data_IF_574658257793
#
_entry.id   IF_574658257793
#
_cell.length_a   1.000
_cell.length_b   1.000
_cell.length_c   1.000
_cell.angle_alpha   90.00
_cell.angle_beta   90.00
_cell.angle_gamma   90.00
#
_symmetry.space_group_name_H-M   'P 1'
#
loop_
_entity.id
_entity.type
_entity.pdbx_description
1 polymer ?
#
# COMPACT_ATOMS: atom_id res chain seq x y z
N UNK A 1 7.40 18.49 14.50
CA UNK A 1 6.65 17.20 14.07
C UNK A 1 6.92 16.78 12.46
N UNK A 2 7.75 15.74 12.19
CA UNK A 2 8.27 15.36 10.77
C UNK A 2 7.04 14.61 10.00
N UNK A 3 7.00 15.50 8.72
CA UNK A 3 6.45 14.93 7.54
C UNK A 3 6.92 14.23 6.42
N UNK A 4 6.02 13.26 6.45
CA UNK A 4 6.68 12.31 5.44
C UNK A 4 6.83 12.58 3.88
N UNK A 5 7.68 12.89 2.97
CA UNK A 5 7.49 13.07 1.78
C UNK A 5 8.87 12.83 0.67
N UNK A 6 8.70 12.85 -0.35
CA UNK A 6 9.75 11.83 -1.40
C UNK A 6 11.22 12.84 -1.53
N UNK A 7 11.61 14.03 -0.51
CA UNK A 7 12.76 14.06 -0.01
C UNK A 7 13.67 13.29 1.51
N UNK A 8 12.63 13.31 2.06
CA UNK A 8 13.39 12.28 3.20
C UNK A 8 12.41 11.08 2.97
N UNK A 9 11.69 10.68 2.27
CA UNK A 9 11.52 9.14 2.67
C UNK A 9 12.66 8.00 2.35
N UNK A 10 13.43 8.46 1.32
CA UNK A 10 14.54 7.42 1.35
C UNK A 10 15.37 7.27 2.03
N UNK A 11 15.22 8.01 3.35
CA UNK A 11 16.52 7.84 4.49
C UNK A 11 15.58 7.68 5.49
N UNK A 12 14.73 7.91 5.63
CA UNK A 12 13.38 7.18 6.56
C UNK A 12 13.21 5.56 6.47
N UNK A 13 13.03 5.33 5.17
CA UNK A 13 12.89 3.53 5.01
C UNK A 13 14.00 2.65 5.16
N UNK A 14 15.77 3.36 4.97
CA UNK A 14 16.46 2.61 4.61
C UNK A 14 16.80 2.07 6.69
N UNK A 15 16.80 0.87 6.08
CA UNK A 15 17.29 -0.25 7.46
C UNK A 15 15.86 -0.59 8.31
N UNK A 16 14.54 -0.50 7.30
CA UNK A 16 13.47 -0.97 8.09
C UNK A 16 13.11 -2.31 6.83
N UNK A 17 12.47 -4.02 8.03
CA UNK A 17 12.30 -4.55 7.72
C UNK A 17 11.17 -4.58 6.25
N UNK A 18 10.04 -3.54 6.73
CA UNK A 18 8.85 -3.47 6.34
C UNK A 18 8.07 -2.24 6.88
N UNK A 19 7.46 -1.69 5.75
CA UNK A 19 6.83 -0.45 5.78
C UNK A 19 5.73 -0.49 6.08
N UNK A 20 4.73 0.38 6.89
CA UNK A 20 3.14 0.19 6.65
C UNK A 20 2.71 1.56 6.37
N UNK A 21 1.94 1.54 5.42
CA UNK A 21 1.11 2.90 5.12
C UNK A 21 -0.28 3.10 5.30
N UNK A 22 -0.35 3.51 5.87
CA UNK A 22 -2.02 3.89 5.99
C UNK A 22 -2.43 5.44 6.27
N UNK A 23 -1.62 6.05 5.35
CA UNK A 23 -1.71 6.90 5.42
C UNK A 23 -2.68 7.68 3.92
N UNK A 24 -3.77 9.07 4.07
CA UNK A 24 -4.92 9.26 3.67
C UNK A 24 -4.45 10.03 2.40
N UNK A 25 -3.30 10.60 1.54
CA UNK A 25 -3.11 11.24 0.50
C UNK A 25 -2.09 10.52 -0.40
N UNK A 26 -2.19 10.44 -1.75
CA UNK A 26 -1.64 10.19 -2.89
C UNK A 26 0.08 10.34 -2.63
N UNK A 27 0.27 11.79 -2.36
CA UNK A 27 1.78 11.95 -2.54
C UNK A 27 2.45 11.07 -1.34
N UNK A 28 1.77 11.51 -0.56
CA UNK A 28 2.76 10.18 0.61
C UNK A 28 2.37 9.01 0.07
N UNK A 29 1.67 8.30 -0.28
CA UNK A 29 1.62 7.21 -0.77
C UNK A 29 2.56 6.74 -1.97
N UNK A 30 3.12 7.89 -3.10
CA UNK A 30 3.59 7.44 -4.16
C UNK A 30 5.08 7.79 -3.59
N UNK A 31 5.04 8.60 -2.66
CA UNK A 31 6.69 8.74 -2.28
C UNK A 31 7.40 7.52 -1.72
N UNK A 32 6.47 7.00 -0.59
CA UNK A 32 7.01 6.00 0.30
C UNK A 32 6.97 4.48 -0.65
N UNK A 33 6.12 4.65 -1.52
CA UNK A 33 6.24 3.49 -2.72
C UNK A 33 7.54 3.74 -3.61
N UNK A 34 7.59 4.29 -3.70
CA UNK A 34 9.00 4.80 -4.60
C UNK A 34 10.31 4.90 -3.58
N UNK A 35 10.59 4.66 -2.28
CA UNK A 35 11.55 4.81 -1.77
C UNK A 35 11.54 3.22 -0.97
N UNK A 36 10.43 2.86 -0.79
CA UNK A 36 10.56 1.33 -0.25
C UNK A 36 11.11 0.18 -1.76
N UNK A 37 10.68 0.64 -2.83
CA UNK A 37 10.96 -0.18 -4.25
C UNK A 37 12.42 -0.05 -4.99
N UNK A 38 12.85 0.77 -4.28
CA UNK A 38 14.35 1.68 -4.39
C UNK A 38 15.03 0.93 -3.43
N UNK A 39 14.61 0.78 -2.12
CA UNK A 39 15.23 0.35 -1.32
C UNK A 39 15.57 -1.43 -0.51
N UNK A 40 14.17 -1.90 -2.03
CA UNK A 40 14.27 -2.89 -1.55
C UNK A 40 12.99 -3.44 -0.10
N UNK A 41 12.66 -2.54 0.21
CA UNK A 41 11.88 -2.63 1.74
C UNK A 41 10.46 -3.04 1.13
N UNK A 42 9.56 -4.21 1.76
CA UNK A 42 8.65 -4.16 1.60
C UNK A 42 7.27 -3.41 1.83
N UNK A 43 6.34 -3.00 1.24
CA UNK A 43 5.46 -2.25 1.73
C UNK A 43 4.38 -2.62 1.59
N UNK A 44 3.50 -2.20 2.95
CA UNK A 44 2.45 -3.17 3.43
C UNK A 44 1.67 -1.84 3.62
N UNK A 45 0.59 -1.38 2.39
CA UNK A 45 -0.28 -0.72 2.19
C UNK A 45 -1.45 -0.97 2.35
N UNK A 46 -2.19 -0.39 3.21
CA UNK A 46 -4.15 -0.19 3.66
C UNK A 46 -4.66 1.19 2.71
N UNK A 47 -5.86 1.34 2.69
CA UNK A 47 -6.61 2.31 2.15
C UNK A 47 -7.93 2.09 2.06
N UNK A 48 -8.73 3.44 2.54
CA UNK A 48 -10.31 2.98 2.90
C UNK A 48 -11.33 3.95 2.43
N UNK A 49 -12.33 4.11 1.99
CA UNK A 49 -13.61 5.30 1.56
C UNK A 49 -14.93 4.56 1.70
N UNK A 50 -15.21 5.44 2.78
CA UNK A 50 -17.03 4.82 3.23
C UNK A 50 -17.00 3.53 4.38
N UNK A 51 -17.63 3.02 3.61
CA UNK A 51 -17.62 1.19 3.88
C UNK A 51 -16.59 -0.18 3.16
N UNK A 52 -15.79 0.98 2.57
CA UNK A 52 -14.55 -0.16 1.72
C UNK A 52 -13.20 0.01 2.41
N UNK A 53 -12.68 -1.11 2.37
CA UNK A 53 -11.16 -1.27 2.88
C UNK A 53 -10.11 -2.32 1.74
N UNK A 54 -9.39 -1.93 1.59
CA UNK A 54 -8.29 -2.85 0.25
C UNK A 54 -7.18 -2.60 1.13
N UNK A 55 -6.19 -3.76 1.00
CA UNK A 55 -4.85 -3.90 1.62
C UNK A 55 -4.05 -5.08 0.51
N UNK A 56 -2.84 -4.44 0.29
CA UNK A 56 -2.07 -5.17 -0.24
C UNK A 56 -0.17 -5.04 0.29
N UNK A 57 0.02 -5.94 -0.10
CA UNK A 57 1.70 -5.95 -0.08
C UNK A 57 2.43 -5.74 -1.11
N UNK A 58 3.06 -4.55 -1.31
CA UNK A 58 4.29 -4.21 -2.43
C UNK A 58 5.71 -4.43 -2.02
N UNK A 59 6.02 -5.37 -2.80
CA UNK A 59 7.41 -6.30 -2.94
C UNK A 59 8.05 -6.48 -4.25
N UNK A 60 8.60 -5.70 -4.72
CA UNK A 60 8.83 -5.83 -6.37
C UNK A 60 10.53 -6.26 -6.13
N UNK A 61 10.94 -6.38 -5.18
CA UNK A 61 12.28 -7.06 -5.29
C UNK A 61 12.24 -8.39 -4.95
N UNK A 62 11.14 -9.05 -3.91
CA UNK A 62 10.41 -10.29 -4.41
C UNK A 62 9.39 -11.05 -4.90
N UNK A 63 9.42 -10.65 -6.09
CA UNK A 63 8.52 -10.67 -7.41
C UNK A 63 7.33 -10.24 -7.20
N UNK A 64 6.82 -9.37 -6.47
CA UNK A 64 5.70 -8.69 -6.26
C UNK A 64 5.64 -7.76 -7.37
N UNK A 65 4.60 -6.77 -7.49
CA UNK A 65 4.61 -5.61 -7.85
C UNK A 65 4.68 -4.60 -7.14
N UNK A 66 4.88 -2.95 -7.46
CA UNK A 66 4.83 -2.13 -6.87
C UNK A 66 3.35 -1.74 -6.80
N UNK A 67 3.32 -0.34 -5.30
CA UNK A 67 2.14 0.13 -5.96
C UNK A 67 1.66 1.21 -7.00
N UNK A 68 2.22 1.89 -7.70
CA UNK A 68 2.80 2.09 -9.25
C UNK A 68 2.88 1.04 -10.27
N UNK A 69 2.57 0.13 -9.81
CA UNK A 69 1.66 -0.99 -10.94
C UNK A 69 0.32 -1.50 -10.88
N UNK A 70 -0.29 -0.73 -9.61
CA UNK A 70 -1.43 -1.15 -10.07
C UNK A 70 -2.18 0.50 -9.90
N UNK A 71 -2.06 1.19 -9.35
CA UNK A 71 -1.95 2.69 -9.49
C UNK A 71 -1.19 3.50 -10.29
N UNK A 72 -0.97 3.31 -11.27
CA UNK A 72 0.18 3.72 -12.26
C UNK A 72 0.08 5.60 -11.88
N UNK A 73 -0.97 6.20 -11.75
CA UNK A 73 -1.06 7.88 -11.41
C UNK A 73 -2.07 7.85 -10.77
N UNK A 74 -1.58 8.78 -9.82
CA UNK A 74 -2.28 9.70 -8.80
C UNK A 74 -3.66 10.08 -9.55
N UNK A 75 -5.43 9.92 -8.85
CA UNK A 75 -6.17 10.36 -9.63
C UNK A 75 -6.00 11.87 -9.91
N UNK A 76 -6.73 12.34 -10.68
CA UNK A 76 -6.68 13.96 -11.11
C UNK A 76 -7.35 14.52 -9.85
N UNK A 77 -6.74 16.10 -9.51
CA UNK A 77 -7.08 16.76 -8.65
C UNK A 77 -8.78 16.84 -8.89
N UNK A 78 -9.50 16.18 -7.59
CA UNK A 78 -10.78 16.95 -7.13
C UNK A 78 -11.72 15.56 -7.79
N UNK A 79 -11.20 14.39 -8.36
CA UNK A 79 -11.52 13.44 -8.85
C UNK A 79 -11.87 11.54 -7.42
N UNK A 80 -11.06 12.01 -6.75
CA UNK A 80 -10.83 11.13 -5.69
C UNK A 80 -10.73 11.67 -3.78
N UNK A 81 -11.50 12.15 -3.09
CA UNK A 81 -11.61 12.65 -2.34
C UNK A 81 -11.17 11.95 -1.42
N UNK A 82 -10.13 12.71 -0.06
CA UNK A 82 -9.33 12.24 0.65
C UNK A 82 -10.61 11.32 1.92
N UNK A 83 -9.87 10.36 2.93
CA UNK A 83 -11.26 9.64 3.93
C UNK A 83 -11.58 10.96 4.79
N UNK A 84 -10.96 11.93 4.61
CA UNK A 84 -11.73 13.20 5.98
C UNK A 84 -12.80 13.97 5.06
N UNK A 85 -12.72 14.26 3.61
CA UNK A 85 -13.48 14.74 2.41
C UNK A 85 -14.97 13.94 2.04
N UNK A 86 -14.67 12.10 1.63
CA UNK A 86 -15.50 11.36 1.51
C UNK A 86 -16.21 10.69 2.63
N UNK A 87 -15.69 10.10 4.51
CA UNK A 87 -15.82 9.96 5.15
C UNK A 87 -15.52 8.59 5.48
N UNK A 88 -15.35 8.08 6.16
CA UNK A 88 -14.90 6.69 6.53
C UNK A 88 -15.60 6.35 7.76
N UNK A 89 -16.75 4.89 7.82
CA UNK A 89 -17.10 4.80 8.90
C UNK A 89 -16.43 4.29 10.00
N UNK A 90 -16.40 4.86 11.23
CA UNK A 90 -15.17 4.63 12.04
C UNK A 90 -14.86 3.46 12.93
N UNK A 91 -15.55 2.39 12.56
CA UNK A 91 -15.36 1.00 12.86
C UNK A 91 -14.05 0.90 11.90
N UNK A 92 -13.89 0.90 10.29
CA UNK A 92 -13.42 0.11 9.31
C UNK A 92 -11.92 0.62 9.29
N UNK A 93 -11.16 1.92 9.84
CA UNK A 93 -9.98 1.88 10.17
C UNK A 93 -9.36 1.10 11.42
N UNK A 94 -10.22 0.23 12.28
CA UNK A 94 -9.61 -0.55 13.12
C UNK A 94 -9.27 -1.59 12.94
N UNK A 95 -10.61 -2.65 11.80
CA UNK A 95 -10.62 -3.73 10.88
C UNK A 95 -9.57 -3.36 9.87
N UNK A 96 -9.25 -2.54 9.30
CA UNK A 96 -8.16 -2.35 8.60
C UNK A 96 -6.81 -2.47 8.99
N UNK A 97 -6.59 -1.76 9.83
CA UNK A 97 -5.63 -1.72 11.30
C UNK A 97 -4.64 -3.25 11.54
N UNK A 98 -6.14 -3.34 12.43
CA UNK A 98 -5.78 -4.84 12.45
C UNK A 98 -5.65 -6.12 11.63
N UNK A 99 -5.83 -5.75 10.15
CA UNK A 99 -5.63 -6.87 9.07
C UNK A 99 -3.96 -6.46 8.83
N UNK A 100 -3.66 -5.06 8.60
CA UNK A 100 -2.25 -4.86 8.50
C UNK A 100 -1.62 -5.00 9.64
N UNK A 101 -2.04 -4.97 10.80
CA UNK A 101 -1.15 -5.38 11.72
C UNK A 101 -0.72 -6.94 11.46
N UNK A 102 -1.72 -8.12 11.30
CA UNK A 102 -1.53 -9.49 11.22
C UNK A 102 -0.59 -9.89 9.85
N UNK A 103 -0.85 -9.06 8.84
CA UNK A 103 -0.16 -9.21 7.44
C UNK A 103 1.16 -8.82 7.78
N UNK A 104 1.78 -7.76 8.71
CA UNK A 104 2.94 -7.64 9.08
C UNK A 104 3.53 -8.28 10.17
N UNK A 105 3.00 -9.00 11.17
CA UNK A 105 3.37 -9.95 11.79
C UNK A 105 3.31 -11.35 10.87
N UNK A 106 2.47 -11.36 9.85
CA UNK A 106 2.94 -12.77 8.72
C UNK A 106 4.25 -12.49 8.00
N UNK A 107 4.40 -11.38 7.58
CA UNK A 107 5.81 -10.77 6.86
C UNK A 107 6.52 -11.12 7.39
N UNK A 108 7.04 -10.59 9.19
CA UNK A 108 8.49 -10.70 9.56
C UNK A 108 8.50 -11.93 10.22
N UNK A 109 7.33 -13.02 10.27
CA UNK A 109 7.34 -13.86 11.26
C UNK A 109 7.60 -15.31 10.49
N UNK A 110 7.70 -14.70 9.01
CA UNK A 110 7.62 -15.93 7.72
C UNK A 110 6.13 -16.63 8.21
N UNK A 111 5.26 -16.41 8.54
CA UNK A 111 4.08 -17.28 8.77
C UNK A 111 3.05 -17.30 7.76
N UNK A 112 3.01 -18.50 7.02
CA UNK A 112 2.10 -18.55 6.34
C UNK A 112 2.13 -17.70 4.79
N UNK A 113 0.98 -17.42 4.11
CA UNK A 113 0.68 -16.44 3.00
C UNK A 113 0.70 -15.09 3.70
N UNK A 114 1.00 -14.44 2.77
CA UNK A 114 1.17 -12.97 2.53
C UNK A 114 0.43 -12.39 1.62
N UNK A 115 0.16 -11.23 1.11
CA UNK A 115 -0.67 -10.58 0.45
C UNK A 115 -0.04 -10.00 -0.98
N UNK A 116 1.34 -10.71 -1.08
CA UNK A 116 1.92 -10.72 -2.50
C UNK A 116 1.43 -10.92 -3.70
N UNK A 117 1.14 -10.36 -4.10
CA UNK A 117 0.62 -9.95 -5.72
C UNK A 117 -1.28 -10.40 -5.53
N UNK A 118 -1.16 -9.87 -4.51
CA UNK A 118 -2.93 -9.74 -3.99
C UNK A 118 -3.26 -8.54 -3.92
N UNK A 119 -4.56 -8.77 -3.85
CA UNK A 119 -5.27 -7.17 -2.93
C UNK A 119 -6.60 -7.90 -2.51
N UNK A 120 -6.84 -7.90 -1.11
CA UNK A 120 -7.64 -7.94 -0.59
C UNK A 120 -8.85 -6.69 -0.34
N UNK A 121 -10.00 -7.20 -0.37
CA UNK A 121 -10.74 -6.09 -0.27
C UNK A 121 -11.62 -6.22 0.43
N UNK A 122 -12.40 -5.45 1.26
CA UNK A 122 -13.38 -5.70 2.58
C UNK A 122 -14.60 -5.26 2.35
N UNK A 123 -15.55 -5.05 2.03
CA UNK A 123 -17.12 -4.47 2.02
C UNK A 123 -17.46 -4.38 3.07
N UNK A 124 -17.83 -3.43 3.86
CA UNK A 124 -18.19 -3.62 5.41
C UNK A 124 -19.63 -3.21 5.29
N UNK A 125 -20.44 -3.30 4.24
CA UNK A 125 -21.74 -3.08 4.06
C UNK A 125 -22.28 -4.86 4.02
N UNK A 126 -21.33 -5.72 3.68
CA UNK A 126 -22.21 -7.00 3.13
C UNK A 126 -21.40 -7.64 3.86
N UNK A 127 -20.37 -7.23 4.64
CA UNK A 127 -19.34 -8.25 5.17
C UNK A 127 -18.84 -8.99 4.25
N UNK A 128 -18.75 -8.98 2.73
CA UNK A 128 -17.70 -9.75 2.23
C UNK A 128 -15.85 -9.71 1.59
N UNK A 129 -15.51 -10.60 1.66
CA UNK A 129 -13.74 -9.99 1.29
C UNK A 129 -13.80 -10.58 -0.37
N UNK A 130 -13.14 -10.23 -1.20
CA UNK A 130 -12.72 -10.27 -2.43
C UNK A 130 -11.08 -10.48 -2.35
N UNK A 131 -10.50 -11.32 -2.55
CA UNK A 131 -9.30 -11.43 -3.26
C UNK A 131 -8.88 -11.45 -5.11
N UNK A 132 -8.21 -10.28 -4.90
CA UNK A 132 -7.63 -10.16 -6.73
C UNK A 132 -6.70 -10.27 -6.99
N UNK A 133 -5.80 -11.12 -8.09
CA UNK A 133 -4.57 -10.94 -7.97
C UNK A 133 -4.13 -9.71 -8.47
N UNK A 134 -2.51 -9.38 -8.13
CA UNK A 134 -1.95 -8.21 -8.89
C UNK A 134 -0.80 -8.48 -9.68
N UNK A 135 -0.45 -8.14 -10.71
CA UNK A 135 0.58 -8.40 -11.15
C UNK A 135 2.09 -6.98 -11.57
N UNK A 136 3.20 -7.90 -11.72
CA UNK A 136 4.08 -6.47 -11.83
C UNK A 136 3.10 -5.71 -13.01
N UNK A 137 3.64 -4.72 -13.20
CA UNK A 137 3.55 -4.04 -14.84
C UNK A 137 5.32 -4.15 -15.56
N UNK A 138 5.28 -4.51 -16.47
CA UNK A 138 6.76 -4.55 -17.59
C UNK A 138 7.11 -2.58 -17.78
N UNK A 139 6.21 -2.29 -17.70
CA UNK A 139 6.75 -0.97 -18.06
C UNK A 139 6.88 0.25 -16.48
N UNK A 140 6.56 -0.49 -15.45
CA UNK A 140 6.71 0.64 -14.44
C UNK A 140 7.42 1.35 -14.70
N UNK A 141 7.60 2.68 -14.36
CA UNK A 141 8.85 3.61 -13.75
C UNK A 141 9.07 3.68 -12.67
N UNK A 142 8.93 3.09 -11.62
CA UNK A 142 9.26 3.19 -10.23
C UNK A 142 10.19 1.69 -10.37
N UNK A 143 9.41 0.58 -10.30
CA UNK A 143 10.09 -0.61 -9.65
C UNK A 143 10.73 -1.53 -11.21
N UNK A 144 10.99 -0.61 -12.35
CA UNK A 144 11.79 -1.09 -13.73
C UNK A 144 12.36 -0.18 -14.05
N UNK A 145 13.01 0.89 -13.38
CA UNK A 145 13.70 1.88 -13.70
C UNK A 145 14.88 1.64 -14.05
N UNK A 146 15.74 0.27 -13.52
CA UNK A 146 16.79 0.04 -14.07
C UNK A 146 17.26 -1.09 -15.46
N UNK A 147 15.52 -1.19 -16.30
CA UNK A 147 15.88 -2.38 -17.35
C UNK A 147 15.90 -0.96 -18.13
N UNK A 148 16.07 0.03 -17.75
CA UNK A 148 16.43 1.57 -18.91
C UNK A 148 17.64 1.88 -19.48
#
# INVERSE_FOLDING_TARGET
>A
RLRLDAANAPALVRGCDLVLDGCDNFATRYAVNAACAAAGVPLLAAAMSQWEGQISLYDPARGGPCYACVFPEPPAAGLAPSCAEAGVIGALPGVMGSMMALEAVKQIARAGEVLRGAMLIYDGLHAETRRIALARRPDCPVCNAEDR
#
